data_IF_620393815472
#
_entry.id   IF_620393815472
#
_cell.length_a   1.000
_cell.length_b   1.000
_cell.length_c   1.000
_cell.angle_alpha   90.00
_cell.angle_beta   90.00
_cell.angle_gamma   90.00
#
_symmetry.space_group_name_H-M   'P 1'
#
loop_
_entity.id
_entity.type
_entity.pdbx_description
1 polymer ?
#
# COMPACT_ATOMS: atom_id res chain seq x y z
N UNK A 1 3.57 -1.66 -8.10
CA UNK A 1 2.37 -3.06 -7.37
C UNK A 1 1.87 -2.04 -5.94
N UNK A 2 0.91 -1.73 -5.62
CA UNK A 2 0.52 -0.96 -3.85
C UNK A 2 -0.13 -2.15 -3.41
N UNK A 3 0.41 -2.27 -1.70
CA UNK A 3 -0.16 -3.18 -0.92
C UNK A 3 -0.94 -2.44 -0.07
N UNK A 4 -1.66 -2.86 0.92
CA UNK A 4 -2.23 -1.84 1.86
C UNK A 4 -3.02 -3.38 2.95
N UNK A 5 -3.67 -2.94 3.53
CA UNK A 5 -3.77 -3.80 4.79
C UNK A 5 -5.20 -4.81 4.72
N UNK A 6 -6.32 -4.21 4.07
CA UNK A 6 -7.38 -5.36 3.77
C UNK A 6 -8.23 -4.08 3.28
N UNK A 7 -9.67 -4.29 3.00
CA UNK A 7 -10.70 -3.63 2.44
C UNK A 7 -11.40 -3.10 3.46
N UNK A 8 -11.72 -1.97 3.35
CA UNK A 8 -13.18 -0.82 4.01
C UNK A 8 -14.58 -1.22 3.98
N UNK A 9 -15.57 -1.00 4.72
CA UNK A 9 -16.71 -1.47 4.47
C UNK A 9 -16.92 -0.95 2.74
N UNK A 10 -16.62 -0.18 2.12
CA UNK A 10 -17.14 0.76 0.94
C UNK A 10 -16.23 -0.44 -0.29
N UNK A 11 -15.14 -1.05 0.19
CA UNK A 11 -14.56 -1.96 -1.07
C UNK A 11 -14.72 -3.71 -0.86
N UNK A 12 -15.57 -3.55 0.72
CA UNK A 12 -15.94 -5.03 1.31
C UNK A 12 -17.57 -4.89 0.00
N UNK A 13 -17.93 -4.28 0.37
CA UNK A 13 -19.25 -3.65 -0.72
C UNK A 13 -19.34 -3.88 -1.90
N UNK A 14 -18.15 -3.21 -2.63
CA UNK A 14 -18.11 -3.25 -4.07
C UNK A 14 -16.81 -4.34 -4.52
N UNK A 15 -16.51 -4.77 -3.54
CA UNK A 15 -15.12 -5.85 -4.26
C UNK A 15 -14.14 -5.22 -5.00
N UNK A 16 -14.08 -4.02 -4.85
CA UNK A 16 -12.92 -2.93 -5.34
C UNK A 16 -11.91 -2.40 -4.37
N UNK A 17 -10.71 -2.69 -4.50
CA UNK A 17 -10.05 -2.03 -3.63
C UNK A 17 -9.41 -0.61 -3.42
N UNK A 18 -9.66 0.21 -2.58
CA UNK A 18 -9.18 1.60 -2.24
C UNK A 18 -10.57 2.88 -3.59
N UNK A 19 -11.61 2.72 -3.00
CA UNK A 19 -12.69 3.22 -3.33
C UNK A 19 -13.54 3.97 -2.26
N UNK A 20 -13.13 4.21 -0.52
CA UNK A 20 -13.77 4.41 0.01
C UNK A 20 -13.04 6.20 -0.08
N UNK A 21 -13.21 6.65 1.10
CA UNK A 21 -12.48 7.98 1.43
C UNK A 21 -11.17 7.97 1.42
N UNK A 22 -10.34 7.33 1.65
CA UNK A 22 -9.18 6.69 1.77
C UNK A 22 -8.94 6.67 0.92
N UNK A 23 -9.14 5.96 -0.27
CA UNK A 23 -9.02 5.78 -2.08
C UNK A 23 -9.23 6.78 -2.27
N UNK A 24 -10.14 7.66 -2.44
CA UNK A 24 -10.29 8.89 -2.67
C UNK A 24 -8.85 9.68 -2.93
N UNK A 25 -8.34 9.97 -1.20
CA UNK A 25 -7.18 10.59 -1.35
C UNK A 25 -6.17 10.25 -1.20
N UNK A 26 -5.75 9.04 -1.82
CA UNK A 26 -4.99 8.15 -2.50
C UNK A 26 -5.03 8.17 -4.31
N UNK A 27 -6.36 8.34 -5.20
CA UNK A 27 -6.70 9.11 -6.28
C UNK A 27 -5.96 10.38 -6.39
N UNK A 28 -6.53 11.39 -5.57
CA UNK A 28 -6.35 12.71 -5.70
C UNK A 28 -4.79 12.65 -5.86
N UNK A 29 -3.95 12.25 -4.62
CA UNK A 29 -2.41 12.11 -4.64
C UNK A 29 -2.02 11.41 -5.85
N UNK A 30 -2.29 10.61 -6.59
CA UNK A 30 -1.74 9.84 -8.13
C UNK A 30 -1.73 11.15 -8.81
N UNK A 31 -3.25 11.82 -9.16
CA UNK A 31 -3.57 12.77 -9.96
C UNK A 31 -2.03 13.82 -9.82
N UNK A 32 -1.58 14.33 -8.96
CA UNK A 32 -0.48 15.10 -8.47
C UNK A 32 0.56 14.73 -8.71
N UNK A 33 0.92 13.33 -8.84
CA UNK A 33 2.27 12.78 -9.18
C UNK A 33 2.27 12.32 -10.14
N UNK A 34 1.44 12.48 -10.96
CA UNK A 34 1.10 11.83 -12.44
C UNK A 34 1.14 9.91 -12.39
N UNK A 35 0.85 9.42 -11.58
CA UNK A 35 0.29 7.85 -11.36
C UNK A 35 -0.44 7.86 -11.99
N UNK A 36 -1.26 7.18 -13.12
CA UNK A 36 -2.55 6.41 -13.33
C UNK A 36 -2.70 5.35 -12.92
N UNK A 37 -3.74 5.19 -12.44
CA UNK A 37 -4.50 3.97 -11.27
C UNK A 37 -4.44 2.82 -12.09
N UNK A 38 -5.38 3.13 -13.65
CA UNK A 38 -5.06 2.26 -14.32
C UNK A 38 -4.04 1.40 -14.68
N UNK A 39 -2.48 2.06 -14.55
CA UNK A 39 -1.56 1.05 -14.61
C UNK A 39 -0.24 0.96 -13.70
N UNK A 40 -1.63 0.87 -12.77
CA UNK A 40 -1.06 0.42 -11.39
C UNK A 40 -1.89 -0.72 -10.80
N UNK A 41 -0.98 -1.98 -9.90
CA UNK A 41 -2.29 -3.20 -9.37
C UNK A 41 -1.68 -2.75 -7.87
N UNK A 42 -3.08 -2.81 -7.33
CA UNK A 42 -3.03 -2.49 -6.26
C UNK A 42 -3.98 -3.92 -5.65
N UNK A 43 -3.48 -4.02 -4.50
CA UNK A 43 -3.73 -5.19 -3.37
C UNK A 43 -3.76 -4.85 -1.85
N UNK A 44 -3.64 -6.05 -0.93
CA UNK A 44 -4.29 -6.08 -0.07
C UNK A 44 -3.60 -7.45 0.90
N UNK A 45 -3.07 -7.29 2.17
CA UNK A 45 -2.55 -8.07 3.08
C UNK A 45 -3.27 -9.46 3.21
N UNK A 46 -4.27 -8.82 3.27
CA UNK A 46 -6.11 -9.73 3.82
C UNK A 46 -6.82 -9.17 2.57
N UNK A 47 -7.74 -9.98 2.43
CA UNK A 47 -8.80 -10.42 1.24
C UNK A 47 -9.94 -9.92 1.50
N UNK A 48 -10.16 -10.02 2.74
CA UNK A 48 -11.66 -10.03 3.58
C UNK A 48 -11.58 -8.78 4.63
N UNK A 49 -12.53 -8.02 4.93
CA UNK A 49 -12.54 -7.15 5.46
C UNK A 49 -12.65 -8.04 7.49
N UNK A 50 -11.89 -7.49 8.25
CA UNK A 50 -11.66 -7.44 9.16
C UNK A 50 -13.14 -7.09 10.38
N UNK A 51 -13.51 -7.55 11.47
CA UNK A 51 -14.39 -7.23 11.98
C UNK A 51 -14.23 -5.72 12.48
N UNK A 52 -15.30 -4.91 12.87
CA UNK A 52 -14.75 -3.53 12.74
C UNK A 52 -13.75 -2.80 12.29
N UNK A 53 -13.34 -3.00 11.40
CA UNK A 53 -11.87 -2.42 10.35
C UNK A 53 -11.11 -2.24 11.84
N UNK A 54 -10.64 -3.46 12.51
CA UNK A 54 -9.75 -3.74 13.72
C UNK A 54 -8.38 -4.47 12.52
N UNK A 55 -7.07 -4.04 13.58
CA UNK A 55 -5.86 -4.70 12.74
C UNK A 55 -6.17 -6.48 12.26
N UNK A 56 -5.59 -6.72 10.94
CA UNK A 56 -5.43 -7.95 10.74
C UNK A 56 -4.84 -9.07 11.55
N UNK A 57 -5.63 -10.52 12.39
CA UNK A 57 -4.99 -10.87 13.57
C UNK A 57 -3.90 -12.18 12.74
N UNK A 58 -2.83 -12.98 13.07
CA UNK A 58 -1.81 -13.23 12.53
C UNK A 58 -2.21 -14.30 11.39
N UNK A 59 -3.46 -15.03 11.79
CA UNK A 59 -4.63 -16.06 11.26
C UNK A 59 -5.11 -15.61 10.15
N UNK A 60 -5.58 -15.02 10.11
CA UNK A 60 -6.23 -13.80 8.72
C UNK A 60 -5.14 -13.81 7.86
N UNK A 61 -4.01 -12.90 8.62
CA UNK A 61 -3.07 -12.95 7.50
C UNK A 61 -2.34 -14.49 6.81
N UNK A 62 -2.77 -15.20 7.88
CA UNK A 62 -1.61 -16.23 7.49
C UNK A 62 -3.06 -17.39 5.78
N UNK A 63 -4.39 -16.62 6.19
CA UNK A 63 -4.78 -17.37 5.23
C UNK A 63 -4.96 -17.17 3.36
N UNK A 64 -4.70 -15.50 4.03
CA UNK A 64 -5.03 -14.73 2.81
C UNK A 64 -3.09 -14.74 2.49
N UNK A 65 -2.09 -14.73 2.80
CA UNK A 65 -0.45 -14.21 2.60
C UNK A 65 -0.56 -15.18 1.29
N UNK A 66 -0.79 -16.18 0.96
CA UNK A 66 -0.30 -17.07 -0.23
C UNK A 66 -1.10 -16.36 -1.55
N UNK A 67 -1.97 -16.11 -1.76
CA UNK A 67 -2.42 -15.16 -2.83
C UNK A 67 -1.98 -13.82 -3.02
N UNK A 68 -1.05 -12.71 -1.79
CA UNK A 68 -0.68 -12.23 -2.49
C UNK A 68 0.60 -12.62 -3.00
N UNK A 69 1.51 -13.54 -2.14
CA UNK A 69 2.75 -14.29 -3.12
C UNK A 69 2.58 -14.49 -4.30
N UNK A 70 1.44 -14.88 -4.74
CA UNK A 70 1.40 -15.21 -5.75
C UNK A 70 1.04 -13.87 -7.01
N UNK A 71 0.01 -13.17 -6.50
CA UNK A 71 0.07 -12.02 -7.37
C UNK A 71 1.33 -11.04 -7.28
N UNK A 72 2.70 -11.21 -6.89
CA UNK A 72 3.80 -10.89 -7.14
C UNK A 72 3.92 -11.92 -7.80
N UNK A 73 4.24 -12.85 -7.75
CA UNK A 73 5.07 -13.90 -9.10
C UNK A 73 4.44 -13.53 -10.15
N UNK A 74 3.05 -13.43 -10.16
CA UNK A 74 2.31 -13.07 -11.62
C UNK A 74 2.69 -11.56 -12.44
N UNK A 75 2.82 -10.89 -11.81
CA UNK A 75 2.64 -9.33 -11.32
C UNK A 75 4.62 -9.01 -11.95
N UNK A 76 5.17 -9.23 -11.26
CA UNK A 76 6.66 -9.43 -11.11
C UNK A 76 7.43 -7.44 -11.17
N UNK A 77 6.41 -7.04 -10.25
CA UNK A 77 6.75 -5.47 -10.18
C UNK A 77 8.14 -5.38 -9.62
N UNK A 78 8.82 -4.28 -10.39
CA UNK A 78 9.88 -3.46 -10.17
C UNK A 78 9.85 -2.56 -8.87
N UNK A 79 8.63 -2.49 -8.72
CA UNK A 79 8.14 -1.32 -6.93
C UNK A 79 7.24 -1.95 -6.75
N UNK A 80 7.25 -1.64 -5.44
CA UNK A 80 6.16 -2.09 -4.23
C UNK A 80 5.83 -0.96 -3.46
N UNK A 81 4.61 -0.41 -3.13
CA UNK A 81 4.95 0.73 -2.44
C UNK A 81 4.04 0.02 -0.91
N UNK A 82 4.00 -0.22 -0.28
CA UNK A 82 3.66 -0.53 1.64
C UNK A 82 2.97 0.55 1.90
N UNK A 83 1.79 0.58 2.03
CA UNK A 83 1.29 1.56 3.00
C UNK A 83 0.21 1.11 4.22
N UNK A 84 0.90 1.69 4.73
CA UNK A 84 0.70 1.32 6.32
C UNK A 84 1.46 0.51 6.72
N UNK A 85 1.52 0.47 8.03
CA UNK A 85 2.38 -0.60 8.83
C UNK A 85 2.18 -1.70 9.15
N UNK A 86 0.91 -2.45 8.70
CA UNK A 86 0.78 -3.85 8.38
C UNK A 86 0.78 -4.50 7.21
N UNK A 87 1.01 -3.72 6.35
CA UNK A 87 1.43 -3.87 4.91
C UNK A 87 3.16 -3.84 5.34
N UNK A 88 3.90 -3.20 5.48
CA UNK A 88 5.42 -2.82 5.95
C UNK A 88 5.79 -4.06 6.54
N UNK A 89 5.36 -4.23 7.83
CA UNK A 89 5.77 -5.12 8.89
C UNK A 89 5.43 -7.27 8.30
N UNK A 90 4.45 -6.94 7.54
CA UNK A 90 4.59 -8.53 7.39
C UNK A 90 5.12 -8.76 6.33
N UNK A 91 5.47 -7.77 5.19
CA UNK A 91 6.18 -7.54 3.74
C UNK A 91 7.31 -7.97 4.23
N UNK A 92 8.57 -6.55 5.07
CA UNK A 92 9.66 -6.77 5.15
C UNK A 92 9.65 -7.01 6.23
N UNK A 93 9.39 -7.14 7.46
CA UNK A 93 9.23 -7.57 8.96
C UNK A 93 9.16 -6.64 10.04
N UNK A 94 8.66 -7.36 10.86
CA UNK A 94 8.43 -6.75 12.32
C UNK A 94 9.18 -5.52 13.06
N UNK A 95 10.23 -5.45 12.29
CA UNK A 95 11.43 -4.84 13.09
C UNK A 95 11.26 -3.22 12.72
N UNK A 96 10.57 -3.12 10.98
CA UNK A 96 10.66 -2.22 11.06
C UNK A 96 9.36 -1.36 11.10
N UNK A 97 9.39 0.08 11.40
CA UNK A 97 8.26 1.00 12.00
C UNK A 97 8.48 1.86 10.81
N UNK A 98 7.19 2.36 10.23
CA UNK A 98 6.45 2.89 9.59
C UNK A 98 7.03 4.74 9.69
N UNK A 99 7.28 4.89 11.16
CA UNK A 99 7.11 6.03 11.21
C UNK A 99 8.78 6.57 10.65
N UNK A 100 9.64 5.62 10.91
CA UNK A 100 11.06 5.82 10.44
C UNK A 100 11.38 4.98 8.89
N UNK A 101 10.57 4.38 8.53
CA UNK A 101 10.93 4.08 7.28
C UNK A 101 10.01 4.23 6.31
N UNK A 102 9.00 5.51 6.14
CA UNK A 102 8.04 5.84 5.23
C UNK A 102 9.15 6.75 4.67
N UNK A 103 9.13 6.94 3.27
CA UNK A 103 10.01 7.57 2.51
C UNK A 103 11.04 7.29 1.88
N UNK A 104 11.61 6.32 2.41
CA UNK A 104 12.96 5.58 2.09
C UNK A 104 12.96 4.29 1.36
N UNK A 105 13.76 4.26 0.54
CA UNK A 105 13.67 3.11 -0.47
C UNK A 105 14.82 1.95 0.08
N UNK A 106 13.50 0.66 0.15
CA UNK A 106 14.64 -0.16 0.66
C UNK A 106 14.92 -1.40 -0.56
N UNK A 107 15.87 -2.12 -0.63
CA UNK A 107 15.71 -3.19 -2.17
C UNK A 107 15.99 -4.73 -1.41
N UNK A 108 14.90 -5.22 -1.61
CA UNK A 108 15.72 -6.66 -1.07
C UNK A 108 15.17 -7.56 -2.54
N UNK A 109 15.57 -8.63 -2.13
CA UNK A 109 15.56 -9.73 -4.15
C UNK A 109 15.41 -9.06 -5.20
N UNK A 110 15.47 -7.99 -5.34
CA UNK A 110 15.49 -6.97 -6.50
C UNK A 110 14.45 -6.54 -6.65
N UNK A 111 13.71 -6.29 -5.54
CA UNK A 111 12.63 -5.84 -5.82
C UNK A 111 12.73 -4.06 -4.89
N UNK A 112 12.38 -3.05 -5.58
CA UNK A 112 12.18 -1.59 -4.58
C UNK A 112 11.03 -1.48 -4.18
N UNK A 113 11.33 -1.48 -2.67
CA UNK A 113 10.16 -0.89 -1.85
C UNK A 113 9.79 0.28 -1.26
N UNK A 114 8.92 1.26 -1.62
CA UNK A 114 9.00 2.42 -0.31
C UNK A 114 7.62 2.25 0.56
N UNK A 115 7.86 2.23 1.57
CA UNK A 115 6.65 2.16 2.87
C UNK A 115 6.70 3.37 2.68
N UNK A 116 5.02 3.85 2.82
CA UNK A 116 4.58 5.01 3.28
C UNK A 116 3.27 5.38 4.18
N UNK A 117 2.80 6.72 4.66
CA UNK A 117 1.53 6.60 5.22
C UNK A 117 0.40 5.31 4.55
N UNK A 118 -0.52 4.42 5.42
CA UNK A 118 -1.71 4.33 5.12
C UNK A 118 -2.84 5.51 4.48
N UNK A 119 -3.20 5.51 3.49
CA UNK A 119 -4.41 6.71 2.71
C UNK A 119 -5.57 6.92 4.22
N UNK A 120 -6.14 6.11 5.13
CA UNK A 120 -6.89 6.31 5.80
C UNK A 120 -6.25 6.83 7.19
N UNK A 121 -4.64 7.16 7.42
CA UNK A 121 -4.20 7.81 8.17
C UNK A 121 -4.44 9.64 7.89
N UNK A 122 -4.36 9.51 6.77
CA UNK A 122 -4.45 10.96 6.05
C UNK A 122 -5.95 11.71 6.50
N UNK A 123 -6.85 10.81 6.61
CA UNK A 123 -7.90 11.47 7.31
C UNK A 123 -8.24 11.82 8.58
N UNK A 124 -7.31 11.16 9.28
CA UNK A 124 -7.33 11.28 10.95
C UNK A 124 -6.40 12.46 11.14
N UNK A 125 -5.35 12.67 10.15
CA UNK A 125 -4.10 13.64 10.13
C UNK A 125 -3.52 14.25 8.92
N UNK A 126 -4.08 15.84 8.90
CA UNK A 126 -4.05 15.89 7.62
C UNK A 126 -2.38 16.05 7.23
N UNK A 127 -1.49 16.49 8.60
CA UNK A 127 -0.33 17.05 8.66
C UNK A 127 0.47 15.88 7.71
N UNK A 128 0.16 14.80 7.35
CA UNK A 128 1.12 13.33 6.92
C UNK A 128 0.55 13.45 5.37
N UNK A 129 -0.55 14.26 4.84
CA UNK A 129 -0.92 14.49 3.48
C UNK A 129 0.46 15.08 2.74
N UNK A 130 1.59 15.86 2.98
CA UNK A 130 2.33 16.20 2.32
C UNK A 130 3.81 15.31 1.90
N UNK A 131 3.88 14.49 3.23
CA UNK A 131 4.87 13.49 3.26
C UNK A 131 4.63 12.17 2.11
N UNK A 132 3.09 11.82 2.60
CA UNK A 132 2.06 10.78 1.22
C UNK A 132 2.83 11.38 0.26
N UNK A 133 2.02 12.54 -0.12
CA UNK A 133 2.34 13.18 -1.88
C UNK A 133 3.68 13.13 -2.08
N UNK A 134 4.84 13.17 -1.39
CA UNK A 134 6.11 13.36 -1.49
C UNK A 134 6.74 12.00 -1.40
N UNK A 135 6.38 11.04 -0.77
CA UNK A 135 6.56 9.61 -1.38
C UNK A 135 5.95 9.21 -2.56
N UNK A 136 4.67 9.26 -3.14
CA UNK A 136 4.33 9.02 -4.09
C UNK A 136 5.15 9.56 -5.03
N UNK A 137 5.27 11.12 -4.77
CA UNK A 137 6.11 11.55 -6.27
C UNK A 137 7.68 10.97 -6.02
N UNK A 138 8.30 10.53 -5.44
CA UNK A 138 9.49 9.63 -5.12
C UNK A 138 9.19 8.28 -6.22
N UNK A 139 8.21 7.49 -5.72
CA UNK A 139 7.31 6.58 -6.35
C UNK A 139 7.39 6.61 -8.33
N UNK A 140 7.10 7.92 -8.47
CA UNK A 140 6.63 8.02 -9.95
C UNK A 140 7.93 8.49 -10.83
N UNK A 141 8.61 8.72 -9.98
CA UNK A 141 10.41 9.60 -10.53
C UNK A 141 11.01 8.46 -10.74
N UNK A 142 11.13 7.10 -9.59
CA UNK A 142 11.94 6.15 -9.73
C UNK A 142 11.25 5.24 -10.73
N UNK A 143 9.52 5.16 -11.35
CA UNK A 143 9.20 4.58 -12.01
C UNK A 143 9.63 4.60 -13.74
N UNK A 144 9.99 5.80 -13.62
CA UNK A 144 10.42 6.18 -15.07
C UNK A 144 11.79 5.85 -15.32
N UNK A 145 13.11 5.76 -14.33
CA UNK A 145 14.27 5.27 -14.54
C UNK A 145 14.10 3.93 -14.70
N UNK A 146 13.14 2.91 -14.14
CA UNK A 146 13.00 1.70 -14.55
C UNK A 146 12.20 0.75 -15.44
N UNK A 147 11.27 1.64 -15.73
CA UNK A 147 10.93 1.69 -17.26
C UNK A 147 11.50 1.46 -18.14
#
# INVERSE_FOLDING_TARGET
MLIGEGPGADEDEQGIPFVGKAGKLMNNAFDIVGINREKVYIANIVKCRPPNNRDPQDDEISACINYLRNQVMIIKPKIIVLLGRIALQNILGKEYKITSSRGKWIEKKGILYMPTWHPAALLRDETKKIDFINDLKAVSLKKMEVE
#
